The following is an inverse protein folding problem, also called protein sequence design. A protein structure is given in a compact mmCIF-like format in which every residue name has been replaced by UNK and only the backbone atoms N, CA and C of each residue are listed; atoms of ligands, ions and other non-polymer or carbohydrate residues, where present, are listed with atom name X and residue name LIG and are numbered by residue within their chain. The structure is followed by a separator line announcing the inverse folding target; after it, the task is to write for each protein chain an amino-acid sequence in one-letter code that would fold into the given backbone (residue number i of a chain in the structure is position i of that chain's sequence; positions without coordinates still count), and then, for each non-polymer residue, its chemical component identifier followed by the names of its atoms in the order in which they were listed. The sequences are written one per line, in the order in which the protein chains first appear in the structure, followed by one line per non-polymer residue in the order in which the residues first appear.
data_IF_484182248540
#
_entry.id   IF_484182248540
#
_cell.length_a   1.000
_cell.length_b   1.000
_cell.length_c   1.000
_cell.angle_alpha   90.00
_cell.angle_beta   90.00
_cell.angle_gamma   90.00
#
_symmetry.space_group_name_H-M   'P 1'
#
loop_
_entity.id
_entity.type
_entity.pdbx_description
1 polymer ?
#
# COMPACT_ATOMS: atom_id res chain seq x y z
N UNK A 1 45.06 -18.04 2.38
CA UNK A 1 44.57 -16.66 2.89
C UNK A 1 43.11 -16.56 3.10
N UNK A 2 42.42 -16.54 4.22
CA UNK A 2 41.02 -15.65 4.00
C UNK A 2 41.15 -14.39 5.00
N UNK A 3 40.51 -13.22 4.10
CA UNK A 3 40.84 -11.70 4.67
C UNK A 3 39.97 -11.75 5.57
N UNK A 4 39.72 -11.62 6.65
CA UNK A 4 39.04 -10.93 7.88
C UNK A 4 38.61 -9.65 7.69
N UNK A 5 36.94 -9.86 7.11
CA UNK A 5 36.34 -8.01 7.66
C UNK A 5 35.61 -7.46 8.69
N UNK A 6 36.60 -6.57 9.43
CA UNK A 6 35.57 -5.30 9.49
C UNK A 6 36.95 -4.55 10.23
N UNK A 7 36.90 -3.17 9.59
CA UNK A 7 37.99 -2.23 9.65
C UNK A 7 36.69 -0.76 10.19
N UNK A 8 36.27 -0.48 10.97
CA UNK A 8 35.54 0.42 11.31
C UNK A 8 35.36 1.67 10.64
N UNK A 9 34.23 2.68 11.00
CA UNK A 9 34.03 3.82 10.50
C UNK A 9 33.68 4.31 8.94
N UNK A 10 32.41 4.45 8.70
CA UNK A 10 31.80 5.61 8.90
C UNK A 10 29.79 5.35 8.90
N UNK A 11 29.40 5.45 9.44
CA UNK A 11 27.77 5.53 9.82
C UNK A 11 27.34 6.12 8.77
N UNK A 12 27.93 7.22 8.67
CA UNK A 12 27.09 8.55 7.72
C UNK A 12 26.69 8.54 6.25
N UNK A 13 27.13 7.33 5.53
CA UNK A 13 27.35 7.07 3.99
C UNK A 13 26.48 5.60 3.50
N UNK A 14 25.95 5.31 4.13
CA UNK A 14 25.14 4.24 3.82
C UNK A 14 23.66 4.03 3.20
N UNK A 15 22.77 5.39 3.49
CA UNK A 15 21.87 5.47 3.23
C UNK A 15 21.17 6.47 2.28
N UNK A 16 21.74 7.05 1.66
CA UNK A 16 21.22 7.71 0.24
C UNK A 16 20.98 6.68 -0.75
N UNK A 17 19.71 6.72 -0.79
CA UNK A 17 19.28 6.17 -2.01
C UNK A 17 19.34 4.66 -1.61
N UNK A 18 19.03 3.89 -0.59
CA UNK A 18 18.61 2.63 -0.48
C UNK A 18 17.46 2.48 -0.24
N UNK A 19 16.84 1.26 -0.81
CA UNK A 19 15.34 0.98 -0.70
C UNK A 19 15.41 -0.46 -0.48
N UNK A 20 14.15 -0.93 -0.24
CA UNK A 20 14.14 -2.58 -0.05
C UNK A 20 14.63 -2.94 1.34
N UNK A 21 14.70 -2.31 2.35
CA UNK A 21 14.50 -2.68 3.74
C UNK A 21 13.10 -3.30 4.31
N UNK A 22 13.43 -3.67 5.22
CA UNK A 22 11.97 -3.78 6.70
C UNK A 22 11.02 -2.96 5.97
N UNK A 23 9.61 -2.85 5.34
CA UNK A 23 8.39 -2.12 5.43
C UNK A 23 8.43 -1.54 6.90
N UNK A 24 8.30 -2.23 8.31
CA UNK A 24 8.09 -1.54 9.38
C UNK A 24 8.78 -0.35 9.83
N UNK A 25 9.85 -0.42 8.95
CA UNK A 25 11.17 0.72 9.40
C UNK A 25 10.20 1.71 8.95
N UNK A 26 10.67 3.09 9.57
CA UNK A 26 9.60 4.68 9.16
C UNK A 26 10.49 5.20 8.36
N UNK A 27 11.44 4.52 8.07
CA UNK A 27 12.92 5.05 6.76
C UNK A 27 12.21 4.68 5.49
N UNK A 28 11.69 3.53 5.36
CA UNK A 28 10.74 3.12 3.91
C UNK A 28 9.30 3.08 3.82
N UNK A 29 8.89 3.66 4.86
CA UNK A 29 7.13 4.61 4.89
C UNK A 29 7.21 5.43 3.46
N UNK A 30 5.98 5.10 2.96
CA UNK A 30 5.31 5.38 1.88
C UNK A 30 4.63 6.69 2.14
N UNK A 31 4.26 7.47 1.19
CA UNK A 31 2.88 9.09 1.42
C UNK A 31 1.40 8.47 0.35
N UNK A 32 0.68 8.76 0.97
CA UNK A 32 -0.78 8.94 -0.23
C UNK A 32 -1.39 9.77 0.36
N UNK A 33 -1.92 10.75 -0.80
CA UNK A 33 -2.47 11.80 -0.24
C UNK A 33 -3.55 11.42 -1.58
N UNK A 34 -5.01 11.63 -1.23
CA UNK A 34 -6.17 11.32 -1.97
C UNK A 34 -7.35 12.93 -2.40
N UNK A 35 -7.74 13.49 -4.00
CA UNK A 35 -8.46 14.15 -3.42
C UNK A 35 -9.44 14.00 -5.32
N UNK A 36 -10.71 13.96 -4.82
CA UNK A 36 -11.62 13.60 -5.53
C UNK A 36 -12.77 14.07 -5.16
N UNK A 37 -13.78 14.26 -6.77
CA UNK A 37 -15.50 13.83 -6.24
C UNK A 37 -15.59 12.78 -5.27
N UNK A 38 -15.27 11.67 -5.38
CA UNK A 38 -15.57 10.99 -4.64
C UNK A 38 -14.93 10.68 -2.87
N UNK A 39 -13.81 11.25 -3.13
CA UNK A 39 -13.19 10.73 -2.01
C UNK A 39 -13.48 12.03 -0.73
N UNK A 40 -13.86 11.47 0.68
CA UNK A 40 -14.37 12.32 1.51
C UNK A 40 -13.12 13.47 1.50
N UNK A 41 -13.22 14.95 2.15
CA UNK A 41 -12.86 15.81 2.22
C UNK A 41 -11.48 16.00 3.72
N UNK A 42 -10.72 16.03 4.02
CA UNK A 42 -10.27 16.62 5.38
C UNK A 42 -10.28 15.05 6.25
N UNK A 43 -10.18 13.76 5.58
CA UNK A 43 -9.85 12.63 6.42
C UNK A 43 -8.37 12.77 6.35
N UNK A 44 -8.08 11.86 7.42
CA UNK A 44 -6.92 11.72 8.11
C UNK A 44 -6.91 9.91 8.13
N UNK A 45 -6.08 9.51 7.70
CA UNK A 45 -6.16 8.18 8.00
C UNK A 45 -5.12 7.38 9.01
N UNK A 46 -5.60 6.46 9.50
CA UNK A 46 -4.11 5.71 10.32
C UNK A 46 -3.09 4.98 9.00
N UNK A 47 -1.98 4.69 9.85
CA UNK A 47 -1.22 4.34 9.40
C UNK A 47 -2.27 2.94 8.02
N UNK A 48 -1.62 2.60 6.74
CA UNK A 48 -2.74 1.47 6.12
C UNK A 48 -1.35 0.76 4.68
N UNK A 49 -1.35 -0.14 5.11
CA UNK A 49 -1.12 -1.03 3.84
C UNK A 49 -1.02 -1.36 2.52
N UNK A 50 -0.34 -0.67 1.46
CA UNK A 50 -0.43 -0.42 -0.04
C UNK A 50 -1.40 -1.97 -0.62
N UNK A 51 -1.32 -2.96 -0.03
CA UNK A 51 -1.75 -4.13 -0.56
C UNK A 51 -3.79 -3.54 -0.84
N UNK A 52 -4.31 -3.06 0.66
CA UNK A 52 -5.25 -2.57 0.68
C UNK A 52 -6.23 -0.96 -0.65
N UNK A 53 -4.87 -0.77 -1.81
CA UNK A 53 -5.29 -0.24 -2.45
C UNK A 53 -5.97 -0.70 -3.91
N UNK A 54 -5.95 -1.65 -3.73
CA UNK A 54 -6.70 -2.34 -5.10
C UNK A 54 -8.28 -2.79 -4.66
N UNK A 55 -8.97 -2.79 -3.50
CA UNK A 55 -10.24 -2.76 -3.04
C UNK A 55 -10.81 -1.35 -3.23
N UNK A 56 -10.00 -0.15 -3.29
CA UNK A 56 -10.67 1.00 -3.15
C UNK A 56 -10.44 1.71 -4.46
N UNK A 57 -9.03 1.10 -5.32
CA UNK A 57 -9.41 1.13 -7.00
C UNK A 57 -10.52 0.57 -7.41
N UNK A 58 -10.94 -0.36 -7.25
CA UNK A 58 -11.83 -1.56 -7.92
C UNK A 58 -13.17 -1.00 -6.94
N UNK A 59 -13.48 -0.03 -6.42
CA UNK A 59 -15.21 0.73 -5.74
C UNK A 59 -14.70 2.21 -6.61
N UNK A 60 -13.54 2.82 -7.14
CA UNK A 60 -13.67 4.11 -7.67
C UNK A 60 -13.92 3.81 -8.96
N UNK A 61 -13.27 3.12 -9.97
CA UNK A 61 -13.51 3.01 -10.68
C UNK A 61 -14.78 1.38 -11.28
N UNK A 62 -15.55 1.40 -10.24
CA UNK A 62 -16.52 0.88 -10.59
C UNK A 62 -16.72 -0.77 -11.67
N UNK A 63 -14.80 -1.40 -11.12
CA UNK A 63 -14.60 -2.89 -11.97
C UNK A 63 -14.77 -3.80 -10.65
N UNK A 64 -15.46 -4.97 -11.07
CA UNK A 64 -15.33 -6.07 -10.45
C UNK A 64 -14.06 -6.06 -9.63
N UNK A 65 -14.53 -6.82 -8.27
CA UNK A 65 -13.17 -7.39 -7.43
C UNK A 65 -12.76 -8.62 -7.73
N UNK A 66 -11.24 -8.52 -7.51
CA UNK A 66 -10.40 -10.10 -7.98
C UNK A 66 -10.16 -10.27 -6.32
N UNK A 67 -10.35 -11.55 -6.05
CA UNK A 67 -9.14 -11.80 -4.99
C UNK A 67 -7.96 -11.33 -4.60
N UNK A 68 -7.92 -10.54 -3.30
CA UNK A 68 -6.43 -9.34 -2.97
C UNK A 68 -6.57 -10.07 -1.22
N UNK A 69 -5.43 -9.95 -0.82
CA UNK A 69 -5.28 -9.90 0.54
C UNK A 69 -5.36 -8.11 1.24
N UNK A 70 -6.08 -7.40 0.48
CA UNK A 70 -6.32 -6.25 1.05
C UNK A 70 -7.58 -6.56 1.86
N UNK A 71 -7.96 -5.51 3.39
CA UNK A 71 -9.07 -5.15 3.85
C UNK A 71 -9.83 -4.23 3.44
N UNK A 72 -11.47 -4.73 3.47
CA UNK A 72 -12.21 -3.89 2.90
C UNK A 72 -12.63 -2.26 3.46
N UNK A 73 -12.09 -2.09 5.01
CA UNK A 73 -12.38 -1.33 5.80
C UNK A 73 -11.81 0.34 5.22
N UNK A 74 -10.87 0.39 4.28
CA UNK A 74 -10.07 1.76 3.74
C UNK A 74 -11.22 2.15 3.10
N UNK A 75 -11.72 1.17 1.93
CA UNK A 75 -12.95 1.72 1.18
C UNK A 75 -14.14 2.46 1.98
N UNK A 76 -14.47 2.30 2.72
CA UNK A 76 -15.14 3.08 4.15
C UNK A 76 -14.72 4.36 4.48
N UNK A 77 -13.28 4.49 5.18
CA UNK A 77 -12.58 5.24 5.61
C UNK A 77 -12.39 6.34 4.66
N UNK A 78 -12.24 6.27 2.47
CA UNK A 78 -11.72 7.08 2.31
C UNK A 78 -13.06 7.36 1.24
N UNK A 79 -13.90 6.94 0.90
CA UNK A 79 -14.70 7.42 0.22
C UNK A 79 -16.33 7.91 0.92
N UNK A 80 -16.80 8.85 -0.09
CA UNK A 80 -17.91 9.46 0.37
C UNK A 80 -19.02 8.25 0.49
N UNK A 81 -19.17 7.25 -1.06
CA UNK A 81 -20.24 6.60 -1.12
C UNK A 81 -19.32 5.34 -1.38
N UNK A 82 -19.09 4.29 -0.37
CA UNK A 82 -18.21 3.35 -0.75
C UNK A 82 -19.18 2.23 -1.73
N UNK A 83 -18.38 1.66 -2.83
CA UNK A 83 -18.78 0.47 -3.33
C UNK A 83 -18.20 -1.27 -3.00
N UNK A 84 -18.90 -1.75 -2.31
CA UNK A 84 -18.20 -3.40 -1.87
C UNK A 84 -19.01 -4.13 -3.21
N UNK A 85 -18.07 -4.12 -4.00
CA UNK A 85 -18.29 -4.97 -5.08
C UNK A 85 -18.19 -6.11 -4.95
N UNK A 86 -18.95 -7.63 -5.25
CA UNK A 86 -18.67 -8.42 -5.81
C UNK A 86 -17.69 -9.15 -6.03
N UNK A 87 -16.87 -10.27 -5.27
CA UNK A 87 -15.92 -10.91 -5.95
C UNK A 87 -16.42 -12.06 -7.52
N UNK A 88 -16.50 -11.49 -8.57
CA UNK A 88 -16.92 -12.54 -9.55
C UNK A 88 -16.69 -13.94 -9.10
N UNK A 89 -17.10 -15.17 -9.81
CA UNK A 89 -17.02 -16.86 -9.55
C UNK A 89 -16.08 -16.65 -10.40
N UNK A 90 -15.07 -17.40 -9.99
CA UNK A 90 -13.54 -17.96 -11.10
C UNK A 90 -14.27 -18.35 -12.12
N UNK A 91 -13.95 -17.14 -13.11
CA UNK A 91 -14.19 -18.00 -14.53
C UNK A 91 -13.31 -19.13 -14.76
N UNK A 92 -14.01 -20.22 -15.08
CA UNK A 92 -12.71 -21.15 -15.36
C UNK A 92 -12.03 -20.65 -16.65
N UNK A 93 -10.72 -20.76 -16.93
CA UNK A 93 -10.00 -20.55 -18.50
C UNK A 93 -10.21 -21.89 -19.34
N UNK A 94 -11.26 -21.48 -20.44
CA UNK A 94 -11.27 -22.73 -21.10
C UNK A 94 -10.25 -23.63 -21.90
#
# INVERSE_FOLDING_TARGET
MRRSCCSSESEDKENVGNYGGDFIDPSTHTIFFAMGPAIRRRAVLPVIQNVEFMNLWTSLLDIPRTQNDGEEHLVDLVLKHPKHLHIPPPTDIP
#
